data_IF_813712001653
#
_entry.id   IF_813712001653
#
_cell.length_a   1.000
_cell.length_b   1.000
_cell.length_c   1.000
_cell.angle_alpha   90.00
_cell.angle_beta   90.00
_cell.angle_gamma   90.00
#
_symmetry.space_group_name_H-M   'P 1'
#
loop_
_entity.id
_entity.type
_entity.pdbx_description
1 polymer ?
#
# COMPACT_ATOMS: atom_id res chain seq x y z
N UNK A 1 -13.56 -22.15 0.92
CA UNK A 1 -14.69 -21.76 1.97
C UNK A 1 -15.87 -21.69 1.23
N UNK A 2 -16.83 -22.35 2.07
CA UNK A 2 -18.29 -21.73 2.07
C UNK A 2 -18.57 -19.90 2.05
N UNK A 3 -19.35 -19.27 0.80
CA UNK A 3 -19.54 -17.81 0.62
C UNK A 3 -20.68 -17.71 2.02
N UNK A 4 -20.87 -16.85 2.56
CA UNK A 4 -22.11 -16.22 2.78
C UNK A 4 -22.99 -16.18 2.47
N UNK A 5 -24.59 -16.93 2.87
CA UNK A 5 -25.49 -16.76 1.98
C UNK A 5 -26.28 -15.57 1.97
N UNK A 6 -27.23 -15.18 0.55
CA UNK A 6 -28.10 -13.76 0.89
C UNK A 6 -28.41 -13.07 2.10
N UNK A 7 -29.00 -14.20 2.88
CA UNK A 7 -29.62 -13.61 4.19
C UNK A 7 -28.82 -14.23 5.20
N UNK A 8 -28.55 -13.53 6.14
CA UNK A 8 -27.04 -13.89 7.34
C UNK A 8 -28.06 -14.35 8.44
N UNK A 9 -27.55 -15.47 9.37
CA UNK A 9 -28.37 -15.96 10.30
C UNK A 9 -28.48 -14.70 11.41
N UNK A 10 -29.56 -15.41 12.12
CA UNK A 10 -29.69 -14.61 13.53
C UNK A 10 -28.32 -14.97 14.69
N UNK A 11 -28.09 -13.88 15.23
CA UNK A 11 -27.28 -13.90 16.15
C UNK A 11 -26.89 -15.32 16.84
N UNK A 12 -27.93 -16.02 17.39
CA UNK A 12 -28.15 -17.25 18.28
C UNK A 12 -27.77 -18.32 17.55
N UNK A 13 -28.17 -18.42 15.67
CA UNK A 13 -28.51 -19.17 15.00
C UNK A 13 -26.99 -20.22 14.82
N UNK A 14 -27.31 -21.55 14.13
CA UNK A 14 -26.48 -21.98 13.62
C UNK A 14 -25.46 -21.15 12.21
N UNK A 15 -23.84 -21.22 12.71
CA UNK A 15 -23.35 -19.99 11.62
C UNK A 15 -23.19 -21.05 9.91
N UNK A 16 -23.63 -20.26 9.19
CA UNK A 16 -23.40 -20.56 7.42
C UNK A 16 -22.45 -21.23 7.45
N UNK A 17 -21.38 -21.39 8.10
CA UNK A 17 -19.97 -21.92 7.48
C UNK A 17 -19.77 -23.60 7.66
N UNK A 18 -21.02 -23.85 8.32
CA UNK A 18 -20.87 -25.50 8.79
C UNK A 18 -19.74 -25.47 10.16
N UNK A 19 -19.52 -24.54 10.89
CA UNK A 19 -18.59 -25.19 11.96
C UNK A 19 -19.33 -25.58 13.45
N UNK A 20 -20.11 -25.36 13.31
CA UNK A 20 -21.33 -26.23 14.53
C UNK A 20 -21.28 -24.79 15.46
N UNK A 21 -20.59 -23.69 15.47
CA UNK A 21 -21.09 -22.87 16.31
C UNK A 21 -22.08 -21.61 16.40
N UNK A 22 -22.65 -20.60 17.12
CA UNK A 22 -23.85 -19.87 17.02
C UNK A 22 -23.15 -18.64 15.96
N UNK A 23 -23.44 -17.98 15.24
CA UNK A 23 -22.85 -16.75 14.14
C UNK A 23 -22.59 -15.73 14.78
N UNK A 24 -23.40 -15.65 15.97
CA UNK A 24 -22.47 -14.26 16.96
C UNK A 24 -21.54 -14.49 17.32
N UNK A 25 -20.82 -16.13 17.37
CA UNK A 25 -19.59 -16.80 18.03
C UNK A 25 -18.48 -17.10 16.79
N UNK A 26 -18.67 -16.55 15.51
CA UNK A 26 -18.28 -17.27 14.76
C UNK A 26 -18.58 -16.07 13.96
N UNK A 27 -19.06 -15.60 12.75
CA UNK A 27 -18.58 -14.75 11.93
C UNK A 27 -19.59 -13.43 11.98
N UNK A 28 -20.53 -13.38 12.56
CA UNK A 28 -21.51 -12.01 13.09
C UNK A 28 -20.11 -10.86 12.76
N UNK A 29 -19.07 -10.86 13.89
CA UNK A 29 -17.81 -9.72 13.83
C UNK A 29 -17.04 -9.91 12.88
N UNK A 30 -17.51 -10.25 11.23
CA UNK A 30 -16.75 -10.00 10.51
C UNK A 30 -17.54 -9.98 9.28
N UNK A 31 -19.00 -9.38 9.69
CA UNK A 31 -20.04 -8.84 8.58
C UNK A 31 -19.68 -7.53 8.06
N UNK A 32 -20.03 -7.26 7.05
CA UNK A 32 -19.37 -6.49 6.19
C UNK A 32 -18.03 -5.95 6.25
N UNK A 33 -17.22 -6.77 6.93
CA UNK A 33 -15.73 -6.70 6.50
C UNK A 33 -15.48 -6.84 4.85
N UNK A 34 -14.09 -5.80 4.56
CA UNK A 34 -13.20 -7.05 2.95
C UNK A 34 -13.17 -8.12 3.38
N UNK A 35 -13.27 -9.11 2.28
CA UNK A 35 -12.93 -10.47 2.19
C UNK A 35 -12.06 -10.04 1.14
N UNK A 36 -10.65 -11.22 1.15
CA UNK A 36 -9.98 -11.54 -0.19
C UNK A 36 -11.07 -11.70 -1.34
N UNK A 37 -10.42 -11.56 -2.36
CA UNK A 37 -11.17 -11.57 -3.49
C UNK A 37 -9.62 -12.96 -4.41
N UNK A 38 -9.79 -13.25 -5.32
CA UNK A 38 -8.84 -14.09 -5.90
C UNK A 38 -7.97 -13.40 -6.88
N UNK A 39 -6.48 -13.70 -5.93
CA UNK A 39 -5.55 -13.37 -6.90
C UNK A 39 -4.74 -13.81 -7.76
N UNK A 40 -4.99 -12.60 -8.88
CA UNK A 40 -3.75 -13.62 -10.15
C UNK A 40 -2.76 -13.69 -10.24
N UNK A 41 -2.02 -14.64 -11.25
CA UNK A 41 -0.50 -15.06 -11.38
C UNK A 41 0.19 -13.76 -10.68
N UNK A 42 1.48 -13.88 -10.12
CA UNK A 42 2.70 -12.87 -10.13
C UNK A 42 2.91 -12.49 -11.95
N UNK A 43 3.26 -11.13 -11.83
CA UNK A 43 3.68 -11.18 -13.20
C UNK A 43 4.97 -10.76 -13.77
N UNK A 44 5.57 -10.97 -14.73
CA UNK A 44 6.64 -11.41 -15.10
C UNK A 44 7.62 -9.86 -14.95
N UNK A 45 8.67 -9.71 -14.45
CA UNK A 45 9.50 -8.31 -14.98
C UNK A 45 10.79 -8.97 -15.78
N UNK A 46 10.80 -8.24 -16.88
CA UNK A 46 11.90 -8.34 -18.12
C UNK A 46 13.15 -8.18 -17.19
N UNK A 47 14.25 -9.24 -17.81
CA UNK A 47 15.58 -9.60 -17.84
C UNK A 47 16.60 -8.33 -17.93
N UNK A 48 16.24 -7.30 -18.19
CA UNK A 48 16.85 -6.37 -18.34
C UNK A 48 16.88 -5.25 -17.55
N UNK A 49 15.59 -5.13 -16.21
CA UNK A 49 15.93 -4.44 -14.89
C UNK A 49 16.29 -4.75 -14.46
N UNK A 50 17.02 -4.07 -13.72
CA UNK A 50 17.91 -4.53 -12.20
C UNK A 50 17.04 -4.73 -11.21
N UNK A 51 17.28 -6.07 -10.99
CA UNK A 51 16.87 -6.57 -9.41
C UNK A 51 17.12 -6.79 -8.22
N UNK A 52 16.72 -6.51 -7.35
CA UNK A 52 17.04 -6.49 -6.06
C UNK A 52 17.30 -7.92 -5.47
N UNK A 53 18.00 -8.02 -4.23
CA UNK A 53 18.68 -9.92 -4.19
C UNK A 53 17.44 -10.85 -3.41
N UNK A 54 16.69 -10.03 -3.62
CA UNK A 54 15.19 -10.97 -3.07
C UNK A 54 14.53 -11.81 -4.21
N UNK A 55 14.39 -11.02 -4.95
CA UNK A 55 13.76 -10.94 -6.75
C UNK A 55 13.33 -12.16 -6.94
N UNK A 56 14.18 -13.47 -7.03
CA UNK A 56 14.14 -14.52 -7.73
C UNK A 56 13.90 -15.71 -6.17
N UNK A 57 14.14 -15.25 -5.38
CA UNK A 57 14.22 -16.05 -4.20
C UNK A 57 13.00 -16.05 -3.41
N UNK A 58 12.45 -14.63 -2.80
CA UNK A 58 11.98 -14.20 -2.19
C UNK A 58 12.81 -13.67 -0.27
N UNK A 59 13.69 -14.51 -0.22
CA UNK A 59 14.72 -14.25 0.53
C UNK A 59 15.68 -12.97 0.79
N UNK A 60 15.54 -12.03 1.91
CA UNK A 60 16.26 -10.72 1.98
C UNK A 60 17.24 -11.04 2.91
N UNK A 61 18.63 -10.87 2.08
CA UNK A 61 19.61 -10.78 2.77
C UNK A 61 19.56 -10.15 3.79
N UNK A 62 20.45 -9.98 4.68
CA UNK A 62 20.83 -9.25 5.33
C UNK A 62 22.37 -8.47 5.13
N UNK A 63 22.51 -7.17 4.93
CA UNK A 63 23.88 -6.66 4.93
C UNK A 63 23.63 -5.64 5.95
N UNK A 64 25.11 -4.90 6.01
CA UNK A 64 25.27 -3.78 6.92
C UNK A 64 25.98 -2.95 5.91
N UNK A 65 24.61 -1.67 5.59
CA UNK A 65 25.19 -0.40 5.28
C UNK A 65 25.10 0.26 5.98
N UNK A 66 25.92 1.46 5.66
CA UNK A 66 26.01 2.55 6.51
C UNK A 66 24.90 3.73 6.64
N UNK A 67 24.90 3.83 7.71
CA UNK A 67 23.59 5.10 8.24
C UNK A 67 23.71 5.97 6.86
N UNK A 68 24.94 7.07 7.03
CA UNK A 68 25.33 8.16 6.44
C UNK A 68 25.19 7.41 5.03
N UNK A 69 24.55 8.24 4.05
CA UNK A 69 24.73 7.80 2.94
C UNK A 69 25.83 8.79 1.79
N UNK A 70 26.56 7.90 0.76
CA UNK A 70 27.49 9.19 0.06
C UNK A 70 26.45 10.25 -0.66
N UNK A 71 27.53 10.88 -1.07
CA UNK A 71 26.85 11.81 -2.19
C UNK A 71 25.97 11.06 -3.37
N UNK A 72 26.61 10.09 -3.79
CA UNK A 72 25.93 9.12 -4.77
C UNK A 72 24.99 8.36 -5.05
N UNK A 73 24.73 8.36 -3.36
CA UNK A 73 24.03 6.76 -3.04
C UNK A 73 22.59 8.09 -2.65
N UNK A 74 22.44 9.49 -2.37
CA UNK A 74 21.68 9.90 -2.13
C UNK A 74 21.18 10.44 -3.58
N UNK A 75 21.73 11.02 -4.56
CA UNK A 75 21.72 11.21 -5.58
C UNK A 75 20.39 9.81 -6.66
N UNK A 76 21.07 8.57 -6.27
CA UNK A 76 19.97 7.79 -6.56
C UNK A 76 19.37 7.81 -6.08
N UNK A 77 18.79 7.98 -4.39
CA UNK A 77 17.60 7.86 -3.68
C UNK A 77 16.55 8.84 -3.86
N UNK A 78 17.28 10.15 -4.82
CA UNK A 78 16.10 11.16 -5.06
C UNK A 78 15.61 10.39 -6.56
N UNK A 79 15.79 9.79 -7.31
CA UNK A 79 15.90 9.73 -8.20
C UNK A 79 14.84 8.58 -8.13
N UNK A 80 15.00 7.73 -7.19
CA UNK A 80 14.38 6.37 -6.65
C UNK A 80 12.94 7.11 -5.78
N UNK A 81 12.99 7.83 -5.26
CA UNK A 81 11.99 8.90 -4.41
C UNK A 81 10.65 9.50 -5.76
N UNK A 82 11.64 9.99 -6.55
CA UNK A 82 10.95 10.92 -7.75
C UNK A 82 9.72 10.11 -8.24
N UNK A 83 10.44 9.06 -8.81
CA UNK A 83 9.87 7.49 -9.43
C UNK A 83 8.39 7.19 -8.82
N UNK A 84 8.71 6.74 -6.96
CA UNK A 84 7.22 6.29 -6.71
C UNK A 84 6.48 7.14 -6.72
N UNK A 85 6.69 8.41 -6.19
CA UNK A 85 6.16 9.99 -6.29
C UNK A 85 5.51 9.28 -7.53
N UNK A 86 5.87 9.93 -8.47
CA UNK A 86 4.90 9.87 -9.83
C UNK A 86 4.16 8.58 -10.23
N UNK A 87 4.64 7.14 -10.32
CA UNK A 87 4.34 6.01 -9.68
C UNK A 87 2.75 6.11 -8.83
N UNK A 88 3.17 6.77 -7.62
CA UNK A 88 1.88 6.40 -6.62
C UNK A 88 1.07 7.68 -7.40
N UNK A 89 1.15 9.34 -7.47
CA UNK A 89 0.49 9.80 -8.20
C UNK A 89 -0.81 9.26 -8.80
N UNK A 90 0.21 9.15 -10.52
CA UNK A 90 -0.53 8.25 -11.57
C UNK A 90 -1.37 7.06 -11.67
N UNK A 91 -1.01 6.30 -10.29
CA UNK A 91 -1.69 5.17 -9.84
C UNK A 91 -3.11 5.67 -9.09
N UNK A 92 -3.35 6.54 -8.32
CA UNK A 92 -4.18 7.26 -7.94
C UNK A 92 -5.05 8.13 -8.72
N UNK A 93 -4.82 8.51 -9.96
CA UNK A 93 -5.51 9.20 -10.86
C UNK A 93 -6.32 7.73 -11.80
N UNK A 94 -6.22 6.99 -11.70
CA UNK A 94 -7.00 5.94 -12.11
C UNK A 94 -7.94 5.31 -11.25
N UNK A 95 -7.85 5.53 -9.82
CA UNK A 95 -8.74 5.08 -8.58
C UNK A 95 -10.32 5.42 -9.10
N UNK A 96 -11.08 4.40 -8.73
CA UNK A 96 -12.63 5.09 -9.71
C UNK A 96 -13.40 3.32 -9.01
N UNK A 97 -14.68 4.14 -9.03
CA UNK A 97 -15.59 2.77 -8.36
C UNK A 97 -15.57 1.51 -9.68
N UNK A 98 -15.80 0.29 -9.77
CA UNK A 98 -15.56 -0.53 -10.54
C UNK A 98 -14.52 -1.11 -11.20
N UNK A 99 -13.08 -0.57 -10.71
CA UNK A 99 -12.12 -1.18 -11.07
C UNK A 99 -11.86 -2.29 -9.66
N UNK A 100 -10.78 -3.21 -10.16
CA UNK A 100 -10.37 -4.06 -8.90
C UNK A 100 -9.23 -3.74 -8.83
N UNK A 101 -8.68 -4.19 -7.28
CA UNK A 101 -7.41 -3.82 -6.79
C UNK A 101 -6.19 -4.33 -7.70
N UNK A 102 -6.29 -5.84 -8.28
CA UNK A 102 -5.48 -5.96 -9.53
C UNK A 102 -5.28 -5.30 -10.40
N UNK A 103 -6.70 -4.62 -10.78
CA UNK A 103 -6.17 -3.99 -12.34
C UNK A 103 -5.31 -2.36 -12.02
N UNK A 104 -5.28 -2.39 -10.65
CA UNK A 104 -3.94 -0.95 -9.86
C UNK A 104 -3.01 -1.70 -9.94
N UNK A 105 -2.46 -3.08 -9.83
CA UNK A 105 -1.64 -3.39 -9.51
C UNK A 105 -0.95 -3.87 -10.93
N UNK A 106 -1.67 -3.84 -11.54
CA UNK A 106 -1.36 -4.50 -13.06
C UNK A 106 -0.82 -2.75 -13.89
N UNK A 107 -1.28 -1.87 -13.55
CA UNK A 107 -0.96 -0.30 -14.01
C UNK A 107 -0.02 0.05 -13.59
N UNK A 108 0.79 -0.54 -11.78
CA UNK A 108 1.55 -0.08 -11.10
C UNK A 108 2.89 -0.81 -11.40
N UNK A 109 2.44 -2.06 -11.98
CA UNK A 109 3.63 -2.86 -12.43
C UNK A 109 4.16 -2.83 -13.68
N UNK A 110 3.34 -2.36 -15.03
CA UNK A 110 3.56 -1.60 -16.23
C UNK A 110 4.10 -0.54 -15.98
N UNK A 111 3.81 0.78 -15.22
CA UNK A 111 4.42 1.80 -14.96
C UNK A 111 6.04 1.66 -14.76
N UNK A 112 6.09 0.63 -13.36
CA UNK A 112 7.58 0.67 -13.01
C UNK A 112 8.08 0.35 -14.21
N UNK A 113 8.05 -0.90 -14.58
CA UNK A 113 8.52 -1.18 -15.49
C UNK A 113 9.09 -0.25 -16.81
N UNK A 114 8.21 0.47 -17.40
CA UNK A 114 8.15 1.25 -18.21
C UNK A 114 9.55 2.44 -17.64
N UNK A 115 9.49 2.73 -16.46
CA UNK A 115 10.08 3.59 -15.86
C UNK A 115 11.43 3.10 -15.39
N UNK A 116 11.84 2.11 -15.74
CA UNK A 116 13.11 1.11 -15.73
C UNK A 116 13.41 0.65 -14.32
N UNK A 117 12.66 0.44 -13.61
CA UNK A 117 13.02 -0.37 -11.81
C UNK A 117 11.98 -1.57 -12.17
N UNK A 118 12.24 -2.00 -10.79
CA UNK A 118 11.98 -3.50 -10.13
C UNK A 118 11.11 -3.24 -9.52
N UNK A 119 9.10 -3.35 -8.85
CA UNK A 119 8.34 -3.16 -8.31
C UNK A 119 8.95 -4.21 -6.80
N UNK A 120 9.05 -3.41 -5.45
CA UNK A 120 10.01 -3.85 -4.33
C UNK A 120 9.39 -4.68 -3.94
N UNK A 121 7.86 -4.46 -3.70
CA UNK A 121 7.18 -5.72 -2.83
C UNK A 121 6.87 -7.47 -3.98
N UNK A 122 7.12 -7.24 -5.21
CA UNK A 122 7.31 -8.04 -5.79
C UNK A 122 8.23 -9.37 -5.32
N UNK A 123 7.87 -10.77 -4.81
CA UNK A 123 8.36 -11.43 -4.22
C UNK A 123 8.92 -11.24 -2.69
N UNK A 124 9.24 -10.27 -2.29
CA UNK A 124 9.46 -9.78 -0.86
C UNK A 124 8.93 -10.78 0.06
N UNK A 125 9.64 -11.34 0.69
CA UNK A 125 8.90 -12.29 1.47
C UNK A 125 8.26 -13.43 1.15
N UNK A 126 7.97 -13.53 -0.27
CA UNK A 126 6.86 -14.07 -0.80
C UNK A 126 5.85 -13.59 -1.16
N UNK A 127 5.60 -11.87 -0.95
CA UNK A 127 4.61 -11.11 -1.09
C UNK A 127 4.03 -11.42 -2.52
N UNK A 128 2.71 -11.39 -3.36
CA UNK A 128 2.57 -11.83 -5.03
C UNK A 128 2.53 -11.09 -5.89
N UNK A 129 2.51 -9.50 -5.11
CA UNK A 129 2.43 -8.24 -6.54
C UNK A 129 2.90 -6.95 -6.15
N UNK A 130 3.02 -6.13 -6.80
CA UNK A 130 3.93 -5.40 -7.16
C UNK A 130 3.43 -3.85 -6.30
N UNK A 131 1.93 -4.03 -5.64
CA UNK A 131 1.67 -2.39 -4.66
C UNK A 131 0.90 -3.21 -3.70
N UNK A 132 0.90 -2.91 -2.37
CA UNK A 132 0.23 -2.75 -1.81
C UNK A 132 -1.53 -1.95 -2.21
N UNK A 133 -2.40 -2.70 -1.70
CA UNK A 133 -4.35 -1.83 -2.14
C UNK A 133 -4.80 -2.62 -0.38
N UNK A 134 -4.58 -1.22 0.31
CA UNK A 134 -5.41 -1.46 1.47
C UNK A 134 -6.81 -0.72 1.74
N UNK A 135 -7.76 -1.33 1.27
CA UNK A 135 -9.34 -0.92 1.23
C UNK A 135 -9.47 -0.77 2.58
N UNK A 136 -10.61 0.53 2.81
CA UNK A 136 -11.20 0.24 4.43
C UNK A 136 -10.38 0.21 5.07
N UNK A 137 -10.98 -0.89 6.09
CA UNK A 137 -10.57 -1.53 7.57
C UNK A 137 -8.85 -2.09 7.01
N UNK A 138 -8.48 -2.50 6.03
CA UNK A 138 -7.46 -3.20 5.77
C UNK A 138 -6.25 -1.88 6.29
N UNK A 139 -5.27 -1.88 7.38
CA UNK A 139 -4.41 -1.21 8.00
C UNK A 139 -3.30 -1.05 6.30
N UNK A 140 -2.14 -2.05 6.62
CA UNK A 140 -1.33 -2.23 5.67
C UNK A 140 -1.36 -3.49 5.27
N UNK A 141 -0.82 -3.21 3.70
CA UNK A 141 -0.12 -5.01 3.47
C UNK A 141 -1.38 -5.72 2.13
N UNK A 142 -2.43 -4.96 1.97
CA UNK A 142 -3.24 -5.51 1.58
C UNK A 142 -2.81 -5.67 -0.05
N UNK A 143 -3.08 -7.48 -0.43
CA UNK A 143 -2.86 -7.80 -1.56
C UNK A 143 -3.82 -7.52 -2.73
N UNK A 144 -3.76 -6.99 -4.01
CA UNK A 144 -3.92 -6.83 -5.66
C UNK A 144 -5.15 -7.98 -5.66
N UNK A 145 -6.24 -8.38 -5.53
CA UNK A 145 -6.98 -9.09 -5.94
C UNK A 145 -8.39 -8.74 -7.06
N UNK A 146 -9.16 -9.46 -6.83
CA UNK A 146 -10.71 -9.35 -7.80
C UNK A 146 -11.71 -8.82 -7.34
N UNK A 147 -11.08 -8.00 -5.63
CA UNK A 147 -12.43 -7.08 -5.31
C UNK A 147 -12.25 -5.92 -6.03
N UNK A 148 -13.84 -5.76 -6.86
CA UNK A 148 -14.10 -4.66 -6.94
C UNK A 148 -14.62 -3.31 -5.80
N UNK A 149 -13.96 -2.45 -6.43
CA UNK A 149 -13.98 -0.80 -5.92
C UNK A 149 -15.18 -0.20 -5.84
N UNK A 150 -15.95 0.05 -4.61
CA UNK A 150 -17.31 0.50 -4.20
C UNK A 150 -17.42 1.66 -4.49
N UNK A 151 -17.95 2.67 -4.77
CA UNK A 151 -18.43 4.28 -4.64
C UNK A 151 -18.55 4.41 -3.08
N UNK A 152 -17.71 5.44 -2.60
CA UNK A 152 -17.65 5.69 -1.17
C UNK A 152 -16.69 4.50 -0.35
N UNK A 153 -15.95 3.61 -0.97
CA UNK A 153 -14.70 3.04 -0.57
C UNK A 153 -13.35 4.36 -0.03
N UNK A 154 -12.38 3.75 0.60
CA UNK A 154 -11.12 4.83 0.62
C UNK A 154 -9.99 3.40 0.35
N UNK A 155 -9.15 3.65 -0.28
CA UNK A 155 -8.32 2.84 -0.87
C UNK A 155 -6.16 3.59 -0.64
N UNK A 156 -5.64 3.14 0.34
CA UNK A 156 -4.20 3.27 0.50
C UNK A 156 -3.87 2.72 -0.51
N UNK A 157 -2.89 3.38 -1.35
CA UNK A 157 -1.94 2.54 -2.39
C UNK A 157 -0.73 2.52 -1.70
N UNK A 158 0.47 1.79 -1.70
CA UNK A 158 2.07 1.36 -1.12
C UNK A 158 2.92 1.11 -2.18
N UNK A 159 3.63 2.10 -2.71
CA UNK A 159 4.41 2.34 -4.10
C UNK A 159 5.99 2.20 -3.44
N UNK A 160 6.34 1.14 -3.36
CA UNK A 160 8.02 1.21 -3.48
C UNK A 160 8.51 0.63 -4.92
N UNK A 161 9.60 1.26 -5.47
CA UNK A 161 10.33 1.05 -6.54
C UNK A 161 12.00 0.90 -6.25
N UNK A 162 12.28 -0.60 -6.86
CA UNK A 162 13.57 -0.49 -6.70
C UNK A 162 14.64 -0.06 -8.17
N UNK A 163 15.57 0.66 -7.59
CA UNK A 163 15.75 1.20 -9.15
C UNK A 163 17.31 1.89 -8.94
N UNK A 164 18.85 1.81 -9.87
CA UNK A 164 19.91 1.89 -9.84
C UNK A 164 20.62 1.49 -8.05
N UNK A 165 19.89 0.10 -7.97
CA UNK A 165 20.90 -0.13 -6.79
C UNK A 165 19.99 0.36 -5.00
N UNK A 166 18.90 1.29 -5.07
CA UNK A 166 18.17 1.76 -3.72
C UNK A 166 16.73 1.88 -4.32
N UNK A 167 16.13 1.65 -2.84
CA UNK A 167 14.45 1.84 -3.35
C UNK A 167 14.24 3.09 -3.02
N UNK A 168 12.96 3.39 -3.26
CA UNK A 168 12.23 4.67 -3.07
C UNK A 168 10.89 4.27 -2.55
N UNK A 169 10.62 4.85 -1.48
CA UNK A 169 8.89 4.19 -1.04
C UNK A 169 7.95 5.14 -0.42
N UNK A 170 6.94 5.54 -0.98
CA UNK A 170 5.84 6.17 -0.43
C UNK A 170 4.60 5.14 -0.71
N UNK A 171 3.04 6.16 -0.09
CA UNK A 171 2.22 5.83 -0.15
C UNK A 171 1.29 6.86 0.10
N UNK A 172 -0.21 7.05 0.08
CA UNK A 172 -1.10 7.72 -0.06
C UNK A 172 -2.43 7.41 0.32
N UNK A 173 -3.12 7.83 0.66
CA UNK A 173 -4.87 7.07 0.73
C UNK A 173 -5.84 8.20 -0.42
N UNK A 174 -6.06 7.50 -1.03
CA UNK A 174 -7.18 7.82 -2.26
C UNK A 174 -9.12 7.72 -2.13
N UNK A 175 -9.57 8.63 -2.48
CA UNK A 175 -11.02 8.45 -2.62
C UNK A 175 -11.62 7.69 -3.63
N UNK A 176 -12.41 6.52 -3.54
CA UNK A 176 -12.99 5.57 -4.61
C UNK A 176 -14.45 6.79 -5.07
N UNK A 177 -14.25 7.31 -5.75
CA UNK A 177 -15.74 8.03 -5.92
C UNK A 177 -16.11 9.35 -5.04
N UNK A 178 -17.32 9.11 -4.62
CA UNK A 178 -18.34 9.94 -3.32
C UNK A 178 -17.82 9.77 -1.70
N UNK A 179 -17.07 9.71 -1.38
CA UNK A 179 -16.81 9.52 0.19
C UNK A 179 -17.50 10.37 1.21
N UNK A 180 -17.33 10.00 2.26
CA UNK A 180 -18.23 10.74 3.56
C UNK A 180 -17.35 11.59 3.51
N UNK A 181 -18.33 12.69 4.57
CA UNK A 181 -17.33 13.60 5.48
C UNK A 181 -16.33 13.12 6.45
N UNK A 182 -16.65 12.21 6.95
CA UNK A 182 -15.66 11.55 8.04
C UNK A 182 -14.50 11.27 7.92
N UNK A 183 -14.53 10.51 6.37
CA UNK A 183 -13.87 9.63 5.62
C UNK A 183 -12.62 10.52 4.91
N UNK A 184 -13.06 11.48 4.48
CA UNK A 184 -12.41 12.49 4.13
C UNK A 184 -11.84 13.35 5.11
N UNK A 185 -12.60 13.47 5.71
CA UNK A 185 -11.66 14.19 7.36
C UNK A 185 -10.42 13.21 7.88
N UNK A 186 -10.81 12.06 8.22
CA UNK A 186 -9.38 11.11 7.88
C UNK A 186 -8.51 10.95 7.67
N UNK A 187 -8.93 11.13 5.72
CA UNK A 187 -7.55 10.71 5.06
C UNK A 187 -6.70 12.34 5.70
N UNK A 188 -7.27 13.71 5.27
CA UNK A 188 -7.06 14.89 5.79
C UNK A 188 -6.17 14.60 6.91
N UNK A 189 -6.72 14.43 8.41
CA UNK A 189 -6.05 14.52 9.84
C UNK A 189 -4.75 13.55 9.34
N UNK A 190 -4.90 12.62 8.67
CA UNK A 190 -3.83 11.46 8.54
C UNK A 190 -2.96 12.29 7.41
N UNK A 191 -3.04 12.69 6.98
CA UNK A 191 -1.95 13.79 5.98
C UNK A 191 -1.31 14.99 6.82
N UNK A 192 -1.85 15.48 7.61
CA UNK A 192 -1.03 16.38 8.66
C UNK A 192 -0.87 16.20 9.85
N UNK A 193 -1.46 14.73 10.08
CA UNK A 193 -0.26 13.85 11.07
C UNK A 193 1.14 13.41 10.43
N UNK A 194 0.88 13.72 9.01
CA UNK A 194 2.86 12.50 8.32
C UNK A 194 3.40 13.76 8.36
N UNK A 195 2.61 15.12 7.70
CA UNK A 195 3.65 16.47 7.50
C UNK A 195 4.13 17.28 9.29
N UNK A 196 3.04 16.90 10.43
CA UNK A 196 3.62 17.24 12.02
C UNK A 196 5.18 16.81 11.96
N UNK A 197 4.98 15.10 11.88
CA UNK A 197 5.90 14.25 11.70
C UNK A 197 7.43 14.83 11.38
N UNK A 198 7.05 14.59 9.84
CA UNK A 198 8.36 15.34 9.17
C UNK A 198 8.51 16.50 9.58
N UNK A 199 7.88 17.54 10.19
CA UNK A 199 8.25 18.55 10.75
C UNK A 199 8.79 18.78 11.96
N UNK A 200 8.27 17.83 12.94
CA UNK A 200 9.00 17.50 14.10
C UNK A 200 10.20 16.47 14.07
N UNK A 201 10.44 15.97 13.36
CA UNK A 201 11.69 15.11 12.96
C UNK A 201 11.59 13.68 13.46
N UNK A 202 10.61 12.98 14.43
CA UNK A 202 10.04 12.01 14.98
C UNK A 202 8.75 11.24 14.33
N UNK A 203 8.16 10.10 15.02
CA UNK A 203 7.06 9.35 14.34
C UNK A 203 6.06 9.05 15.87
N UNK A 204 4.84 8.80 15.66
CA UNK A 204 3.83 9.51 16.53
C UNK A 204 3.18 7.63 16.26
N UNK A 205 2.08 7.23 17.55
CA UNK A 205 1.11 6.14 17.43
C UNK A 205 0.09 6.42 18.10
N UNK A 206 -1.44 5.85 17.73
CA UNK A 206 -2.53 6.11 18.32
C UNK A 206 -2.82 5.09 19.74
N UNK A 207 -2.92 5.80 21.06
CA UNK A 207 -2.92 4.88 22.03
C UNK A 207 -4.06 4.23 22.38
N UNK A 208 -5.23 3.95 21.27
CA UNK A 208 -6.47 3.76 21.64
C UNK A 208 -6.73 2.88 20.73
N UNK A 209 -6.02 2.23 19.79
CA UNK A 209 -6.20 1.29 18.30
C UNK A 209 -7.26 1.42 17.60
N UNK A 210 -7.47 3.13 17.55
CA UNK A 210 -8.16 3.83 16.32
C UNK A 210 -8.01 3.69 14.97
N UNK A 211 -9.08 3.66 13.59
CA UNK A 211 -8.51 3.39 12.85
C UNK A 211 -7.34 4.80 12.35
N UNK A 212 -6.39 3.95 11.59
CA UNK A 212 -5.04 4.91 11.07
C UNK A 212 -5.26 5.23 9.97
N UNK A 213 -5.12 6.02 8.65
CA UNK A 213 -4.44 6.33 7.83
C UNK A 213 -3.03 6.50 7.97
N UNK A 214 -2.30 6.48 6.42
CA UNK A 214 -1.18 6.70 6.15
C UNK A 214 -0.64 7.09 5.09
N UNK A 215 -0.06 7.98 5.19
CA UNK A 215 1.40 8.41 3.95
C UNK A 215 2.62 8.50 4.53
N UNK A 216 3.04 8.44 3.40
CA UNK A 216 4.89 8.14 3.64
C UNK A 216 5.22 8.60 2.66
N UNK A 217 6.37 9.59 3.28
CA UNK A 217 7.55 9.99 1.99
C UNK A 217 8.80 9.19 2.78
N UNK A 218 9.92 8.94 1.48
CA UNK A 218 11.19 8.56 1.66
C UNK A 218 11.39 9.98 2.27
N UNK A 219 12.52 10.29 3.25
CA UNK A 219 13.05 11.78 3.58
C UNK A 219 14.41 11.33 4.30
N UNK A 220 14.66 12.18 3.90
CA UNK A 220 16.57 12.63 3.87
C UNK A 220 16.67 13.58 5.09
N UNK A 221 17.37 12.90 6.09
CA UNK A 221 17.98 14.45 7.00
C UNK A 221 19.35 14.82 6.80
N UNK A 222 19.44 16.38 6.32
CA UNK A 222 20.28 16.66 6.12
C UNK A 222 21.34 17.39 7.51
N UNK A 223 22.36 18.43 6.98
CA UNK A 223 22.79 19.26 8.18
C UNK A 223 21.61 20.53 8.54
N UNK A 224 21.10 21.08 7.74
CA UNK A 224 20.53 22.15 7.93
C UNK A 224 18.41 21.60 7.94
N UNK A 225 18.16 20.70 8.06
CA UNK A 225 16.41 20.05 8.00
C UNK A 225 16.73 18.82 7.31
N UNK A 226 15.24 18.52 6.56
CA UNK A 226 15.04 16.92 6.00
C UNK A 226 14.41 17.33 4.95
N UNK A 227 14.91 16.66 3.62
CA UNK A 227 14.53 16.54 1.99
C UNK A 227 13.70 15.82 1.79
N UNK A 228 12.47 15.98 1.07
CA UNK A 228 11.48 15.17 1.01
C UNK A 228 11.44 14.58 -0.46
N UNK A 229 12.11 13.64 -0.46
CA UNK A 229 12.50 12.82 -1.93
C UNK A 229 11.51 12.09 -2.69
N UNK A 230 10.19 11.78 -2.11
CA UNK A 230 8.72 11.59 -2.93
C UNK A 230 8.25 12.61 -2.57
N UNK A 231 8.19 13.95 -2.40
CA UNK A 231 7.33 14.84 -2.27
C UNK A 231 7.35 15.81 -3.70
N UNK A 232 5.99 16.09 -4.18
CA UNK A 232 5.75 16.66 -5.35
C UNK A 232 6.70 18.25 -5.79
N UNK A 233 6.13 18.59 -6.88
CA UNK A 233 6.93 19.85 -7.53
C UNK A 233 6.03 20.81 -6.25
N UNK A 234 7.02 21.63 -5.75
CA UNK A 234 7.07 22.59 -4.87
C UNK A 234 6.72 22.66 -2.95
N UNK A 235 6.93 20.82 -2.76
CA UNK A 235 7.45 20.80 -1.47
C UNK A 235 8.61 20.76 -1.03
#
# INVERSE_FOLDING_TARGET
MNQPPAVLPAANDPCWCGSGRKYKRCHKGTEGRIQPGVISPMRHVPDHIGKPPYADTGVVPRYSEDRVKSPEVIERMRIAGEKAAEILRRAGEIVKPGMTTDEIDIFVHDLTIEMGGYPSPLNYHGYPKSVCTSVNEVICHGIPDSRVLEDGDIINLDVTIYINGVHGDTNATFCVGNVSDEDKKLIRVTEECMWHGIEADWTAVTKDGSRTAQFEHTILVTADGVDILTGGPGS
#
